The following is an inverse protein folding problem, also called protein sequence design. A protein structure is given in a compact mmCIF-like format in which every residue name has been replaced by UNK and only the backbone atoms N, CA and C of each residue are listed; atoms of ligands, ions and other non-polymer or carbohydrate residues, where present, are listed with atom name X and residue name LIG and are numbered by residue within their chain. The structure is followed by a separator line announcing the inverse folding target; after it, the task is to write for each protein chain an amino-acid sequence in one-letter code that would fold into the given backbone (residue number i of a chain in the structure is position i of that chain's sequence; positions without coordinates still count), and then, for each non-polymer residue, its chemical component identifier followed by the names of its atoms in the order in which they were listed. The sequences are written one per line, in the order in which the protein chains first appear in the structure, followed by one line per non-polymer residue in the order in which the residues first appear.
data_IF_706757860795
#
_entry.id   IF_706757860795
#
_cell.length_a   1.000
_cell.length_b   1.000
_cell.length_c   1.000
_cell.angle_alpha   90.00
_cell.angle_beta   90.00
_cell.angle_gamma   90.00
#
_symmetry.space_group_name_H-M   'P 1'
#
loop_
_entity.id
_entity.type
_entity.pdbx_description
1 polymer ?
#
# COMPACT_ATOMS: atom_id res chain seq x y z
N UNK A 1 13.94 11.72 -28.47
CA UNK A 1 15.47 12.45 -28.81
C UNK A 1 16.83 10.72 -28.13
N UNK A 2 17.44 10.43 -29.07
CA UNK A 2 18.41 9.59 -29.19
C UNK A 2 19.37 9.43 -27.86
N UNK A 3 19.38 10.59 -27.55
CA UNK A 3 20.16 10.44 -25.75
C UNK A 3 19.20 10.52 -24.72
N UNK A 4 19.00 9.10 -23.47
CA UNK A 4 18.82 9.45 -22.64
C UNK A 4 18.69 10.77 -21.57
N UNK A 5 19.98 11.05 -21.35
CA UNK A 5 20.56 12.15 -20.61
C UNK A 5 19.93 13.74 -20.85
N UNK A 6 19.72 13.91 -22.12
CA UNK A 6 18.77 15.08 -22.78
C UNK A 6 17.47 14.69 -22.48
N UNK A 7 16.91 13.73 -22.24
CA UNK A 7 15.54 13.28 -21.83
C UNK A 7 14.94 13.77 -20.73
N UNK A 8 16.16 13.22 -19.95
CA UNK A 8 16.22 13.48 -18.35
C UNK A 8 15.97 14.52 -17.95
N UNK A 9 16.86 15.56 -18.41
CA UNK A 9 16.86 16.69 -18.04
C UNK A 9 15.82 17.43 -18.92
N UNK A 10 15.10 17.38 -19.74
CA UNK A 10 13.52 17.85 -20.47
C UNK A 10 12.56 17.46 -19.72
N UNK A 11 12.78 16.16 -19.01
CA UNK A 11 11.71 15.75 -18.25
C UNK A 11 11.76 16.85 -16.54
N UNK A 12 13.01 16.60 -16.20
CA UNK A 12 12.92 17.39 -14.92
C UNK A 12 12.42 19.19 -14.86
N UNK A 13 12.24 19.27 -15.91
CA UNK A 13 11.98 20.90 -15.87
C UNK A 13 10.19 21.22 -15.81
N UNK A 14 9.44 19.91 -15.28
CA UNK A 14 8.41 19.39 -15.49
C UNK A 14 8.20 19.17 -14.38
N UNK A 15 8.71 17.66 -13.66
CA UNK A 15 8.97 16.74 -12.66
C UNK A 15 10.55 16.42 -12.14
N UNK A 16 10.56 16.78 -10.77
CA UNK A 16 11.93 16.54 -10.05
C UNK A 16 12.29 15.27 -10.25
N UNK A 17 10.96 14.13 -9.89
CA UNK A 17 11.60 12.68 -10.38
C UNK A 17 10.72 12.10 -11.38
N UNK A 18 11.18 12.51 -12.97
CA UNK A 18 10.64 11.81 -14.24
C UNK A 18 10.61 10.36 -14.22
N UNK A 19 9.53 9.74 -14.92
CA UNK A 19 9.73 8.59 -15.48
C UNK A 19 10.28 8.83 -16.81
N UNK A 20 10.81 8.21 -17.92
CA UNK A 20 11.34 8.27 -19.08
C UNK A 20 10.93 6.48 -19.48
N UNK A 21 9.99 6.97 -20.71
CA UNK A 21 9.83 6.53 -21.02
C UNK A 21 10.47 5.84 -23.00
N UNK A 22 10.20 4.41 -23.17
CA UNK A 22 11.17 4.47 -24.51
C UNK A 22 10.14 4.13 -25.31
N UNK A 23 10.43 4.38 -26.82
CA UNK A 23 9.65 4.20 -27.81
C UNK A 23 10.16 3.18 -29.41
N UNK A 24 9.69 2.38 -29.27
CA UNK A 24 10.20 1.51 -30.54
C UNK A 24 9.86 2.19 -31.99
N UNK A 25 10.65 2.87 -32.02
CA UNK A 25 10.89 3.83 -33.28
C UNK A 25 11.02 3.27 -35.06
N UNK A 26 11.94 1.88 -34.89
CA UNK A 26 11.40 0.89 -35.82
C UNK A 26 10.14 0.32 -36.19
N UNK A 27 9.30 -0.02 -35.10
CA UNK A 27 8.40 -0.82 -35.12
C UNK A 27 7.11 0.34 -35.64
N UNK A 28 7.45 1.94 -35.50
CA UNK A 28 6.50 2.51 -35.08
C UNK A 28 6.22 3.04 -36.63
N UNK A 29 7.99 3.52 -37.58
CA UNK A 29 7.56 3.95 -38.88
C UNK A 29 7.14 2.87 -39.51
N UNK A 30 7.19 1.42 -39.59
CA UNK A 30 6.86 0.44 -40.49
C UNK A 30 5.85 0.21 -40.37
N UNK A 31 4.56 0.83 -39.04
CA UNK A 31 3.25 0.94 -38.75
C UNK A 31 2.95 2.60 -39.95
N UNK A 32 3.61 3.00 -40.24
CA UNK A 32 3.27 4.30 -41.21
C UNK A 32 3.43 5.44 -40.25
N UNK A 33 3.81 5.85 -39.09
CA UNK A 33 3.93 6.68 -38.29
C UNK A 33 5.23 7.71 -38.33
N UNK A 34 4.51 9.09 -38.99
CA UNK A 34 5.96 9.86 -39.19
C UNK A 34 7.48 9.94 -38.53
N UNK A 35 8.09 10.63 -37.95
CA UNK A 35 9.07 10.90 -37.37
C UNK A 35 10.12 12.45 -38.23
N UNK A 36 9.72 13.62 -37.56
CA UNK A 36 10.55 14.35 -37.81
C UNK A 36 12.19 15.18 -37.64
N UNK A 37 12.75 15.04 -37.75
CA UNK A 37 13.95 15.24 -37.03
C UNK A 37 14.24 16.94 -36.80
N UNK A 38 14.45 17.28 -35.78
CA UNK A 38 14.49 18.71 -35.05
C UNK A 38 15.92 18.88 -34.20
N UNK A 39 16.72 19.55 -34.81
CA UNK A 39 18.07 20.29 -34.17
C UNK A 39 18.92 18.67 -34.02
N UNK A 40 19.92 18.78 -33.48
CA UNK A 40 21.08 17.71 -33.26
C UNK A 40 20.02 15.90 -33.12
N UNK A 41 19.37 16.19 -32.00
CA UNK A 41 19.13 15.27 -31.44
C UNK A 41 17.94 14.60 -30.51
N UNK A 42 16.41 15.52 -31.64
CA UNK A 42 15.39 15.60 -31.14
C UNK A 42 14.35 14.92 -32.70
N UNK A 43 13.19 14.58 -32.34
CA UNK A 43 12.52 13.90 -33.00
C UNK A 43 11.12 14.59 -32.69
N UNK A 44 10.01 14.88 -33.67
CA UNK A 44 9.06 14.73 -33.43
C UNK A 44 8.45 14.01 -34.43
N UNK A 45 6.70 13.82 -33.31
CA UNK A 45 5.90 12.90 -33.88
C UNK A 45 4.28 13.78 -33.90
N UNK A 46 3.39 13.24 -34.82
CA UNK A 46 2.25 13.97 -34.21
C UNK A 46 1.37 13.21 -33.28
N UNK A 47 1.86 12.00 -33.09
CA UNK A 47 0.83 10.80 -32.08
C UNK A 47 2.20 9.79 -32.25
N UNK A 48 1.95 9.07 -30.99
CA UNK A 48 2.85 7.75 -31.05
C UNK A 48 1.72 6.92 -29.97
N UNK A 49 0.99 5.52 -30.66
CA UNK A 49 0.43 4.84 -30.38
C UNK A 49 0.71 4.14 -28.95
N UNK A 50 -0.04 3.95 -28.00
CA UNK A 50 0.82 3.38 -26.76
C UNK A 50 1.66 1.67 -26.80
N UNK A 51 0.58 1.15 -27.81
CA UNK A 51 1.66 -0.12 -28.25
C UNK A 51 2.85 -0.09 -28.45
N UNK A 52 3.83 1.15 -29.01
CA UNK A 52 4.75 1.53 -29.48
C UNK A 52 5.59 2.01 -28.19
N UNK A 53 4.96 2.51 -26.62
CA UNK A 53 5.46 2.80 -26.13
C UNK A 53 5.75 1.82 -24.70
N UNK A 54 7.17 1.51 -24.22
CA UNK A 54 7.79 1.01 -23.21
C UNK A 54 8.23 1.67 -22.00
N UNK A 55 7.50 0.95 -20.60
CA UNK A 55 7.97 1.86 -19.72
C UNK A 55 8.76 1.47 -18.84
N UNK A 56 9.53 1.72 -17.97
CA UNK A 56 10.58 1.01 -17.03
C UNK A 56 9.18 -0.01 -15.94
N UNK A 57 10.32 -1.32 -15.80
CA UNK A 57 9.21 -2.29 -15.47
C UNK A 57 8.37 -2.23 -14.16
N UNK A 58 7.12 -2.23 -14.05
CA UNK A 58 5.91 -2.24 -12.72
C UNK A 58 6.64 -3.26 -11.68
N UNK A 59 6.74 -2.97 -10.13
CA UNK A 59 7.07 -3.56 -9.46
C UNK A 59 6.21 -4.91 -9.16
N UNK A 60 6.53 -6.04 -8.93
CA UNK A 60 5.67 -7.02 -9.17
C UNK A 60 4.64 -7.21 -7.57
N UNK A 61 3.58 -6.99 -8.49
CA UNK A 61 2.58 -6.75 -6.80
C UNK A 61 2.47 -8.37 -6.68
N UNK A 62 2.92 -8.09 -4.66
CA UNK A 62 2.75 -9.28 -4.24
C UNK A 62 1.32 -9.45 -4.48
N UNK A 63 1.01 -11.17 -4.50
CA UNK A 63 -0.13 -11.74 -4.44
C UNK A 63 -1.12 -10.93 -3.41
N UNK A 64 -2.19 -10.41 -4.05
CA UNK A 64 -3.44 -9.63 -2.94
C UNK A 64 -4.00 -10.82 -2.29
N UNK A 65 -3.60 -9.86 -1.26
CA UNK A 65 -3.75 -10.61 0.40
C UNK A 65 -5.47 -10.91 -0.02
N UNK A 66 -5.96 -12.40 -0.40
CA UNK A 66 -7.29 -12.60 -0.13
C UNK A 66 -8.23 -11.94 1.35
N UNK A 67 -8.98 -10.85 1.17
CA UNK A 67 -9.79 -10.72 2.17
C UNK A 67 -10.62 -12.06 2.81
N UNK A 68 -9.95 -12.61 3.93
CA UNK A 68 -10.41 -13.52 4.46
C UNK A 68 -11.70 -12.75 5.27
N UNK A 69 -12.44 -14.18 3.86
CA UNK A 69 -13.92 -13.84 4.62
C UNK A 69 -14.44 -13.89 5.80
N UNK A 70 -14.80 -12.90 6.43
CA UNK A 70 -15.45 -13.09 8.00
C UNK A 70 -16.57 -14.52 8.02
N UNK A 71 -15.75 -15.50 8.80
CA UNK A 71 -16.68 -16.47 8.97
C UNK A 71 -17.50 -15.89 9.83
N UNK A 72 -19.29 -16.09 9.39
CA UNK A 72 -19.99 -15.97 9.84
C UNK A 72 -20.24 -17.12 10.90
N UNK A 73 -20.63 -16.59 12.29
CA UNK A 73 -20.25 -17.70 13.39
C UNK A 73 -21.56 -18.47 13.76
N UNK A 74 -21.92 -19.43 13.44
CA UNK A 74 -23.10 -20.01 13.59
C UNK A 74 -23.64 -19.90 15.12
N UNK A 75 -24.73 -19.57 15.14
CA UNK A 75 -25.19 -19.51 16.50
C UNK A 75 -25.55 -20.55 17.01
N UNK A 76 -25.54 -21.16 18.05
CA UNK A 76 -25.80 -22.42 18.51
C UNK A 76 -27.32 -22.66 18.92
N UNK A 77 -27.51 -23.39 18.80
CA UNK A 77 -29.78 -23.31 18.71
C UNK A 77 -29.59 -23.08 20.60
N UNK A 78 -30.65 -22.47 20.53
CA UNK A 78 -31.28 -21.52 21.87
C UNK A 78 -30.37 -20.56 22.69
N UNK A 79 -29.13 -19.82 21.92
CA UNK A 79 -28.75 -18.80 22.27
C UNK A 79 -28.95 -17.64 20.87
N UNK A 80 -28.89 -16.56 21.09
CA UNK A 80 -29.10 -15.65 20.35
C UNK A 80 -27.84 -14.57 20.72
N UNK A 81 -27.41 -14.01 20.00
CA UNK A 81 -26.68 -12.86 20.54
C UNK A 81 -27.39 -11.57 20.76
N UNK A 82 -27.19 -11.05 21.90
CA UNK A 82 -28.27 -9.85 22.30
C UNK A 82 -27.33 -8.57 21.79
N UNK A 83 -28.29 -7.78 20.97
CA UNK A 83 -27.39 -6.57 20.59
C UNK A 83 -28.48 -5.24 21.03
N UNK A 84 -27.51 -4.60 21.70
CA UNK A 84 -28.03 -3.17 22.28
C UNK A 84 -28.77 -2.52 21.96
N UNK A 85 -29.14 -2.70 20.71
CA UNK A 85 -30.15 -2.03 19.87
C UNK A 85 -31.58 -2.64 20.06
N UNK A 86 -31.85 -3.91 20.36
CA UNK A 86 -32.89 -4.51 20.92
C UNK A 86 -33.38 -4.84 22.17
N UNK A 87 -32.77 -3.93 23.34
CA UNK A 87 -32.68 -3.99 24.44
C UNK A 87 -33.88 -3.11 24.59
N UNK A 88 -35.44 -3.43 25.38
CA UNK A 88 -36.33 -2.97 25.08
C UNK A 88 -36.03 -1.50 26.61
N UNK A 89 -35.22 -1.60 27.12
CA UNK A 89 -34.88 -1.00 28.33
C UNK A 89 -33.92 0.30 28.18
N UNK A 90 -34.32 1.23 27.34
CA UNK A 90 -33.15 2.83 26.90
C UNK A 90 -32.43 3.14 27.81
N UNK A 91 -32.53 3.03 29.02
CA UNK A 91 -31.63 3.84 30.31
C UNK A 91 -30.67 2.58 30.08
N UNK A 92 -30.62 1.49 30.42
CA UNK A 92 -28.94 0.25 30.10
C UNK A 92 -28.40 0.35 29.33
N UNK A 93 -29.20 0.76 27.96
CA UNK A 93 -28.15 1.22 26.62
C UNK A 93 -27.03 2.14 26.74
N UNK A 94 -27.00 3.56 27.50
CA UNK A 94 -26.62 4.58 27.47
C UNK A 94 -25.56 4.07 28.80
N UNK A 95 -26.08 3.38 29.80
CA UNK A 95 -24.71 2.90 31.29
C UNK A 95 -24.18 1.72 30.59
N UNK A 96 -24.03 0.85 29.75
CA UNK A 96 -23.15 -0.18 29.47
C UNK A 96 -22.04 0.80 29.02
N UNK A 97 -21.65 1.42 28.20
CA UNK A 97 -20.58 2.67 27.68
C UNK A 97 -19.40 3.11 29.32
N UNK A 98 -20.19 2.61 30.76
CA UNK A 98 -20.18 3.44 31.45
C UNK A 98 -18.65 2.59 32.44
N UNK A 99 -18.99 0.81 32.19
CA UNK A 99 -18.59 0.11 32.97
C UNK A 99 -17.20 -0.45 32.60
N UNK A 100 -17.03 0.37 31.20
CA UNK A 100 -15.37 -0.50 30.80
C UNK A 100 -14.52 -0.09 31.32
N UNK A 101 -14.14 0.72 32.19
CA UNK A 101 -12.65 1.46 32.89
C UNK A 101 -12.40 0.82 33.72
N UNK A 102 -12.75 -0.02 34.62
CA UNK A 102 -11.66 -1.22 35.60
C UNK A 102 -11.45 -2.04 34.67
N UNK A 103 -11.98 -2.65 33.90
CA UNK A 103 -11.12 -4.11 33.07
C UNK A 103 -10.06 -3.82 32.35
N UNK A 104 -10.36 -2.40 31.45
CA UNK A 104 -9.12 -1.77 30.45
C UNK A 104 -7.73 -1.37 30.99
N UNK A 105 -8.23 -0.76 32.47
CA UNK A 105 -7.07 -0.24 33.66
C UNK A 105 -6.20 -1.70 33.66
N UNK A 106 -7.44 -2.69 33.93
CA UNK A 106 -6.27 -3.91 34.48
C UNK A 106 -5.63 -4.66 33.30
N UNK A 107 -6.03 -4.70 32.24
CA UNK A 107 -5.49 -4.89 30.96
C UNK A 107 -4.12 -3.91 30.45
N UNK A 108 -4.09 -2.42 30.51
CA UNK A 108 -2.88 -2.08 30.69
C UNK A 108 -2.39 -1.82 31.75
N UNK A 109 -2.17 -2.30 32.61
CA UNK A 109 -1.27 -3.29 33.79
C UNK A 109 -0.71 -4.07 33.18
N UNK A 110 -1.17 -4.85 32.93
CA UNK A 110 -0.66 -6.38 31.86
C UNK A 110 0.02 -5.76 31.04
N UNK A 111 -0.05 -5.10 30.14
CA UNK A 111 0.72 -4.97 28.99
C UNK A 111 2.11 -3.61 29.79
N UNK A 112 1.89 -3.03 30.73
CA UNK A 112 3.44 -2.27 31.65
C UNK A 112 4.17 -4.02 31.88
N UNK A 113 3.90 -4.49 32.78
CA UNK A 113 4.56 -5.55 32.74
C UNK A 113 4.71 -6.73 31.81
N UNK A 114 3.94 -6.66 30.70
CA UNK A 114 5.42 -7.51 29.42
C UNK A 114 6.35 -6.55 29.11
N UNK A 115 6.19 -5.04 28.68
CA UNK A 115 6.88 -4.32 28.18
C UNK A 115 7.91 -4.16 29.40
N UNK A 116 8.07 -4.92 30.76
CA UNK A 116 9.33 -4.74 31.75
C UNK A 116 9.81 -5.80 31.27
N UNK A 117 9.33 -6.96 31.06
CA UNK A 117 9.81 -8.38 30.60
C UNK A 117 10.50 -8.24 29.63
N UNK A 118 10.63 -7.43 28.59
CA UNK A 118 11.17 -7.42 27.31
C UNK A 118 12.85 -6.50 27.33
N UNK A 119 13.06 -6.05 28.71
CA UNK A 119 14.32 -5.10 28.97
C UNK A 119 14.83 -6.36 29.65
N UNK A 120 14.61 -7.68 30.76
CA UNK A 120 14.93 -8.56 31.02
C UNK A 120 15.63 -9.64 29.44
N UNK A 121 15.36 -9.71 28.72
CA UNK A 121 15.65 -10.28 27.49
C UNK A 121 16.66 -9.79 26.72
N UNK A 122 17.23 -8.30 27.00
CA UNK A 122 18.75 -8.35 26.39
C UNK A 122 19.71 -8.78 26.72
N UNK A 123 20.54 -10.12 25.68
CA UNK A 123 21.42 -10.89 26.73
C UNK A 123 22.55 -10.24 26.85
N UNK A 124 22.74 -10.13 28.02
CA UNK A 124 24.52 -10.43 28.68
C UNK A 124 24.96 -10.58 27.98
N UNK A 125 25.73 -10.29 26.68
CA UNK A 125 26.90 -11.15 25.76
C UNK A 125 27.77 -11.23 27.04
N UNK A 126 28.81 -12.72 27.44
CA UNK A 126 29.83 -12.62 28.17
C UNK A 126 29.09 -13.20 29.25
N UNK A 127 29.62 -14.59 30.17
CA UNK A 127 30.97 -14.97 30.38
C UNK A 127 30.97 -16.13 30.53
N UNK A 128 32.19 -17.16 29.89
CA UNK A 128 33.14 -17.53 31.21
C UNK A 128 32.59 -18.74 31.82
N UNK A 129 32.80 -19.83 31.62
CA UNK A 129 34.63 -20.99 31.23
C UNK A 129 33.70 -22.43 31.60
#
# INVERSE_FOLDING_TARGET
TKDRDLAIRIARRLDPRPIILEISAESTIENGIAFYHFGDSLYLADRVPVQFISGPPLPKELPSRQETSKKEREEAPGSFILKAEMDPDLERRNKAKRRIGWKEEVKRGRKRKRAGLEKSWLPKSFTEL
#
